data_IF_191312687343
#
_entry.id   IF_191312687343
#
_cell.length_a   1.000
_cell.length_b   1.000
_cell.length_c   1.000
_cell.angle_alpha   90.00
_cell.angle_beta   90.00
_cell.angle_gamma   90.00
#
_symmetry.space_group_name_H-M   'P 1'
#
loop_
_entity.id
_entity.type
_entity.pdbx_description
1 polymer ?
#
# COMPACT_ATOMS: atom_id res chain seq x y z
N UNK A 1 39.87 -17.10 30.18
CA UNK A 1 39.00 -18.30 28.86
C UNK A 1 40.21 -18.71 28.02
N UNK A 2 40.75 -19.95 27.73
CA UNK A 2 41.10 -20.27 26.19
C UNK A 2 40.82 -19.21 25.22
N UNK A 3 41.67 -19.01 24.91
CA UNK A 3 41.71 -18.02 23.62
C UNK A 3 40.78 -18.57 22.66
N UNK A 4 41.25 -19.91 21.92
CA UNK A 4 40.65 -20.85 20.87
C UNK A 4 38.86 -20.50 21.50
N UNK A 5 38.35 -20.54 22.58
CA UNK A 5 36.53 -20.76 23.12
C UNK A 5 36.52 -19.17 23.20
N UNK A 6 37.21 -18.44 23.54
CA UNK A 6 36.84 -16.81 22.99
C UNK A 6 36.74 -16.39 21.81
N UNK A 7 37.48 -17.11 20.66
CA UNK A 7 37.82 -16.62 19.11
C UNK A 7 36.17 -17.73 18.75
N UNK A 8 35.85 -18.84 19.53
CA UNK A 8 34.31 -19.64 18.59
C UNK A 8 33.21 -18.49 19.54
N UNK A 9 33.25 -18.26 20.24
CA UNK A 9 32.41 -17.46 21.12
C UNK A 9 32.27 -16.20 20.20
N UNK A 10 33.07 -15.28 19.55
CA UNK A 10 33.42 -14.15 18.87
C UNK A 10 32.58 -14.35 17.50
N UNK A 11 32.82 -15.38 16.77
CA UNK A 11 32.31 -16.23 15.42
C UNK A 11 30.64 -15.83 15.78
N UNK A 12 30.67 -17.18 16.56
CA UNK A 12 29.20 -17.37 17.25
C UNK A 12 28.08 -15.79 17.33
N UNK A 13 28.56 -15.21 18.43
CA UNK A 13 27.48 -13.85 18.61
C UNK A 13 28.21 -13.03 17.41
N UNK A 14 28.88 -13.03 16.26
CA UNK A 14 28.90 -12.58 15.13
C UNK A 14 28.06 -12.65 14.34
N UNK A 15 27.89 -14.33 13.81
CA UNK A 15 26.51 -14.14 13.38
C UNK A 15 25.33 -14.34 13.55
N UNK A 16 25.43 -14.52 15.13
CA UNK A 16 23.76 -14.19 15.69
C UNK A 16 23.46 -12.61 15.72
N UNK A 17 24.48 -11.61 15.68
CA UNK A 17 24.41 -10.23 15.73
C UNK A 17 24.30 -9.72 14.25
N UNK A 18 24.88 -10.99 13.23
CA UNK A 18 24.17 -10.76 11.77
C UNK A 18 22.55 -11.25 11.60
N UNK A 19 22.61 -12.15 12.03
CA UNK A 19 21.35 -12.89 12.23
C UNK A 19 20.22 -12.11 12.32
N UNK A 20 20.33 -11.33 13.61
CA UNK A 20 19.04 -10.30 13.50
C UNK A 20 19.30 -9.15 13.04
N UNK A 21 20.26 -8.46 12.76
CA UNK A 21 20.19 -7.19 11.90
C UNK A 21 19.63 -7.89 10.56
N UNK A 22 20.16 -9.08 9.99
CA UNK A 22 19.64 -9.10 8.44
C UNK A 22 18.11 -9.39 8.53
N UNK A 23 17.57 -9.96 9.81
CA UNK A 23 15.92 -10.01 9.81
C UNK A 23 15.16 -9.08 10.16
N UNK A 24 15.85 -7.96 11.25
CA UNK A 24 15.10 -6.67 11.42
C UNK A 24 14.83 -6.03 10.36
N UNK A 25 16.05 -6.34 9.22
CA UNK A 25 16.15 -5.16 7.54
C UNK A 25 14.88 -6.03 6.63
N UNK A 26 14.49 -7.02 7.30
CA UNK A 26 13.80 -8.31 6.23
C UNK A 26 12.59 -7.69 6.54
N UNK A 27 11.89 -7.80 8.00
CA UNK A 27 10.85 -7.51 8.52
C UNK A 27 10.30 -6.01 8.09
N UNK A 28 10.95 -5.27 7.97
CA UNK A 28 10.27 -3.68 7.65
C UNK A 28 10.30 -3.95 5.97
N UNK A 29 10.79 -4.97 5.21
CA UNK A 29 11.10 -4.41 3.84
C UNK A 29 9.77 -5.20 3.43
N UNK A 30 9.74 -6.57 4.18
CA UNK A 30 8.35 -7.89 3.78
C UNK A 30 7.27 -6.85 3.51
N UNK A 31 6.20 -6.93 2.18
CA UNK A 31 4.92 -6.41 2.05
C UNK A 31 4.08 -7.85 2.69
N UNK A 32 3.19 -7.20 3.47
CA UNK A 32 2.36 -7.91 4.17
C UNK A 32 1.36 -8.87 3.39
N UNK A 33 1.18 -7.81 2.25
CA UNK A 33 -0.01 -8.65 0.61
C UNK A 33 1.03 -9.60 0.10
N UNK A 34 2.29 -9.42 -0.08
CA UNK A 34 3.02 -10.71 -0.75
C UNK A 34 2.82 -11.96 -0.10
N UNK A 35 3.27 -11.83 1.76
CA UNK A 35 3.21 -13.11 2.83
C UNK A 35 2.10 -13.40 2.54
N UNK A 36 0.66 -12.96 2.16
CA UNK A 36 -0.51 -13.50 2.35
C UNK A 36 -0.53 -14.22 1.14
N UNK A 37 -0.54 -13.76 0.01
CA UNK A 37 -0.19 -14.69 -1.67
C UNK A 37 1.12 -16.02 -0.98
N UNK A 38 1.99 -16.01 -0.50
CA UNK A 38 2.48 -16.80 0.06
C UNK A 38 1.89 -18.24 0.68
N UNK A 39 0.98 -17.65 1.96
CA UNK A 39 -0.17 -18.60 2.58
C UNK A 39 -1.02 -19.14 2.16
N UNK A 40 -1.66 -18.77 0.99
CA UNK A 40 -2.71 -19.38 -0.01
C UNK A 40 -2.04 -20.47 -0.67
N UNK A 41 -0.63 -20.42 -0.99
CA UNK A 41 0.05 -21.29 -1.62
C UNK A 41 0.69 -22.48 -0.90
N UNK A 42 0.43 -21.83 0.80
CA UNK A 42 0.68 -23.27 1.27
C UNK A 42 2.13 -23.37 1.56
N UNK A 43 2.96 -22.09 1.36
CA UNK A 43 4.84 -22.85 1.46
C UNK A 43 5.13 -22.69 3.16
N UNK A 44 5.93 -23.19 3.24
CA UNK A 44 6.35 -23.78 4.28
C UNK A 44 7.08 -22.64 5.36
N UNK A 45 6.26 -22.06 6.32
CA UNK A 45 6.95 -21.03 7.17
C UNK A 45 6.11 -19.23 7.14
N UNK A 46 5.56 -19.57 5.75
CA UNK A 46 4.58 -18.77 5.50
C UNK A 46 3.80 -17.58 6.26
N UNK A 47 2.91 -18.71 7.21
CA UNK A 47 1.93 -18.69 8.22
C UNK A 47 2.77 -17.68 9.62
N UNK A 48 3.80 -18.33 10.13
CA UNK A 48 4.53 -17.72 10.96
C UNK A 48 5.36 -16.35 10.65
N UNK A 49 5.85 -16.06 9.02
CA UNK A 49 6.19 -14.66 8.75
C UNK A 49 4.74 -13.72 8.35
N UNK A 50 4.04 -14.32 8.08
CA UNK A 50 2.17 -13.69 8.45
C UNK A 50 2.58 -12.80 9.62
N UNK A 51 2.37 -13.97 10.74
CA UNK A 51 1.77 -13.24 12.21
C UNK A 51 3.35 -12.43 12.80
N UNK A 52 4.12 -12.71 12.13
CA UNK A 52 5.34 -11.51 12.27
C UNK A 52 5.21 -10.02 12.05
N UNK A 53 4.81 -9.85 10.96
CA UNK A 53 4.32 -9.01 10.12
C UNK A 53 3.43 -8.73 10.33
N UNK A 54 2.25 -8.98 10.51
CA UNK A 54 1.06 -8.43 11.56
C UNK A 54 1.35 -7.87 13.21
N UNK A 55 2.06 -8.19 13.54
CA UNK A 55 2.49 -7.93 15.14
C UNK A 55 4.46 -7.57 14.56
N UNK A 56 4.83 -6.75 14.14
CA UNK A 56 6.30 -6.39 13.23
C UNK A 56 6.46 -5.41 14.48
N UNK A 57 6.10 -4.83 15.09
CA UNK A 57 7.10 -3.63 16.20
C UNK A 57 7.36 -4.44 17.22
N UNK A 58 6.72 -6.08 17.85
CA UNK A 58 7.23 -6.73 18.84
C UNK A 58 8.25 -7.46 18.21
N UNK A 59 8.23 -7.95 17.11
CA UNK A 59 9.63 -9.08 16.37
C UNK A 59 10.64 -7.84 15.90
N UNK A 60 10.33 -6.36 15.64
CA UNK A 60 11.09 -5.42 15.61
C UNK A 60 12.18 -5.43 17.06
N UNK A 61 11.61 -5.28 17.80
CA UNK A 61 11.76 -4.93 19.62
C UNK A 61 12.20 -6.51 19.96
N UNK A 62 12.19 -7.82 19.33
CA UNK A 62 12.84 -8.82 19.79
C UNK A 62 13.98 -8.79 18.75
N UNK A 63 14.24 -8.24 17.48
CA UNK A 63 15.42 -7.94 17.11
C UNK A 63 16.41 -7.56 17.62
N UNK A 64 16.16 -6.40 17.99
CA UNK A 64 16.79 -4.71 18.83
C UNK A 64 17.61 -5.96 19.92
N UNK A 65 16.74 -6.90 20.81
CA UNK A 65 17.20 -7.15 21.97
C UNK A 65 18.33 -8.28 21.81
N UNK A 66 18.29 -8.99 20.45
CA UNK A 66 19.08 -9.53 20.00
C UNK A 66 20.58 -9.15 19.79
N UNK A 67 20.26 -7.82 18.41
CA UNK A 67 21.56 -7.25 18.57
C UNK A 67 22.16 -7.02 19.69
N UNK A 68 21.64 -6.13 20.57
CA UNK A 68 22.16 -5.57 21.80
C UNK A 68 22.93 -6.31 22.38
N UNK A 69 21.98 -8.01 22.79
CA UNK A 69 23.11 -8.82 23.39
C UNK A 69 23.88 -9.35 22.59
N UNK A 70 24.02 -9.17 21.62
CA UNK A 70 24.84 -10.30 20.77
C UNK A 70 26.37 -8.72 20.91
N UNK A 71 26.02 -7.71 20.64
CA UNK A 71 26.72 -6.77 20.78
C UNK A 71 27.71 -6.59 21.62
N UNK A 72 27.01 -6.51 23.06
CA UNK A 72 27.41 -6.80 23.93
C UNK A 72 28.29 -7.83 24.49
N UNK A 73 27.99 -8.74 24.28
CA UNK A 73 29.14 -10.17 23.92
C UNK A 73 30.31 -9.92 23.13
N UNK A 74 30.19 -9.49 22.18
CA UNK A 74 30.71 -9.19 21.48
C UNK A 74 32.12 -8.19 21.77
N UNK A 75 31.84 -7.48 22.31
CA UNK A 75 32.53 -5.97 22.85
C UNK A 75 33.35 -6.77 23.92
N UNK A 76 32.28 -7.55 25.14
CA UNK A 76 33.05 -7.98 26.32
C UNK A 76 34.15 -8.98 25.84
N UNK A 77 33.73 -10.10 25.05
CA UNK A 77 34.95 -11.20 24.58
C UNK A 77 36.00 -10.83 23.38
N UNK A 78 35.49 -9.65 22.35
CA UNK A 78 35.94 -9.70 21.11
C UNK A 78 37.01 -9.05 21.40
N UNK A 79 37.16 -7.85 22.38
CA UNK A 79 38.67 -7.01 22.22
C UNK A 79 39.56 -7.67 22.72
N UNK A 80 39.41 -8.70 24.10
CA UNK A 80 40.31 -9.29 25.12
C UNK A 80 41.34 -10.25 24.11
N UNK A 81 40.34 -11.43 23.34
CA UNK A 81 39.92 -12.25 22.76
C UNK A 81 41.29 -11.75 21.37
N UNK A 82 41.29 -10.32 20.73
CA UNK A 82 42.01 -9.82 19.88
C UNK A 82 43.59 -9.01 20.43
N UNK A 83 43.26 -8.93 22.03
CA UNK A 83 44.57 -8.47 22.08
C UNK A 83 45.22 -9.23 22.73
N UNK A 84 44.68 -10.15 22.84
CA UNK A 84 45.79 -11.65 23.42
C UNK A 84 46.59 -12.43 22.24
N UNK A 85 45.81 -12.21 20.76
CA UNK A 85 46.10 -12.91 20.15
C UNK A 85 47.37 -11.87 19.39
N UNK A 86 47.50 -10.88 19.17
CA UNK A 86 48.37 -9.63 19.21
C UNK A 86 49.36 -9.80 19.91
N UNK A 87 49.36 -9.72 21.18
CA UNK A 87 50.38 -9.74 22.18
C UNK A 87 51.85 -10.32 22.36
N UNK A 88 51.58 -11.49 21.77
CA UNK A 88 52.95 -12.84 21.30
C UNK A 88 53.66 -11.77 20.34
N UNK A 89 52.96 -11.67 19.09
CA UNK A 89 53.28 -11.04 18.30
C UNK A 89 54.17 -9.48 18.75
N UNK A 90 54.01 -8.78 19.09
CA UNK A 90 54.63 -7.54 19.59
C UNK A 90 55.16 -7.27 20.37
N UNK A 91 55.21 -8.63 21.78
CA UNK A 91 56.77 -9.00 22.02
C UNK A 91 57.60 -9.25 21.69
N UNK A 92 57.03 -10.25 20.37
CA UNK A 92 58.51 -11.04 19.38
C UNK A 92 59.22 -9.66 18.92
N UNK A 93 58.93 -8.15 18.82
CA UNK A 93 59.43 -6.98 17.93
C UNK A 93 60.10 -6.52 19.04
N UNK A 94 60.59 -6.84 20.16
CA UNK A 94 60.85 -6.19 21.63
C UNK A 94 60.58 -4.91 21.84
N UNK A 95 59.28 -4.64 21.90
CA UNK A 95 58.98 -3.60 22.75
C UNK A 95 58.23 -3.79 23.86
N UNK A 96 58.43 -2.51 24.66
CA UNK A 96 58.16 -2.92 26.17
C UNK A 96 56.84 -2.54 26.51
N UNK A 97 56.75 -3.44 27.85
CA UNK A 97 55.59 -4.21 27.80
C UNK A 97 54.57 -3.68 28.46
N UNK A 98 54.51 -1.92 28.44
CA UNK A 98 53.56 -1.25 28.52
C UNK A 98 52.92 -1.00 26.93
N UNK A 99 54.03 -0.62 26.37
CA UNK A 99 53.67 -0.08 24.91
C UNK A 99 52.82 -1.11 24.17
N UNK A 100 53.35 -2.69 24.30
CA UNK A 100 52.75 -4.02 23.55
C UNK A 100 50.98 -4.32 24.28
N UNK A 101 51.33 -3.88 25.44
CA UNK A 101 49.26 -3.92 25.98
C UNK A 101 48.93 -2.81 25.28
N UNK A 102 49.15 -1.60 25.45
CA UNK A 102 48.19 -0.59 24.41
C UNK A 102 47.87 -0.71 23.11
N UNK A 103 49.22 -1.08 22.29
CA UNK A 103 49.17 -1.22 21.11
C UNK A 103 48.35 -2.53 20.53
N UNK A 104 48.45 -3.70 21.67
CA UNK A 104 47.54 -4.97 21.40
C UNK A 104 46.07 -4.81 21.68
N UNK A 105 45.72 -4.33 22.61
CA UNK A 105 44.26 -3.54 23.26
C UNK A 105 43.71 -2.82 21.47
N UNK A 106 44.49 -1.74 21.52
CA UNK A 106 44.18 -0.75 19.98
C UNK A 106 43.92 -1.23 18.80
N UNK A 107 44.72 -2.23 18.29
CA UNK A 107 44.54 -2.71 17.37
C UNK A 107 43.62 -3.90 17.16
N UNK A 108 43.63 -4.46 18.58
CA UNK A 108 42.25 -5.94 18.47
C UNK A 108 41.17 -5.21 19.09
N UNK A 109 41.14 -3.90 19.30
CA UNK A 109 39.73 -3.52 19.21
C UNK A 109 38.92 -2.81 17.92
N UNK A 110 39.99 -2.07 16.90
CA UNK A 110 39.96 -1.56 16.12
C UNK A 110 39.64 -3.19 14.74
N UNK A 111 40.12 -4.11 14.96
CA UNK A 111 39.91 -5.26 14.28
C UNK A 111 38.91 -5.61 14.88
N UNK A 112 38.52 -5.95 15.83
CA UNK A 112 36.90 -6.38 16.46
C UNK A 112 36.00 -5.36 15.89
N UNK A 113 35.54 -4.31 16.05
CA UNK A 113 35.03 -3.22 15.42
C UNK A 113 34.88 -3.34 14.08
N UNK A 114 36.02 -3.31 13.08
CA UNK A 114 35.67 -3.42 11.90
C UNK A 114 34.99 -4.66 11.59
N UNK A 115 35.37 -5.80 11.91
CA UNK A 115 34.44 -7.19 11.57
C UNK A 115 33.26 -7.21 12.13
N UNK A 116 33.09 -6.50 13.41
CA UNK A 116 31.64 -6.15 13.57
C UNK A 116 30.76 -5.68 12.82
N UNK A 117 30.95 -4.34 12.70
CA UNK A 117 30.37 -3.35 11.62
C UNK A 117 30.20 -4.59 9.89
N UNK A 118 31.31 -4.47 9.56
CA UNK A 118 31.49 -5.04 8.48
C UNK A 118 30.28 -6.42 8.54
N UNK A 119 30.95 -7.39 8.90
CA UNK A 119 30.20 -8.81 8.80
C UNK A 119 29.34 -8.98 9.58
N UNK A 120 29.20 -8.29 11.14
CA UNK A 120 27.93 -8.46 11.81
C UNK A 120 26.93 -7.40 11.21
N UNK A 121 27.08 -6.02 10.39
CA UNK A 121 25.70 -5.33 9.98
C UNK A 121 26.03 -4.76 8.68
N UNK A 122 26.98 -4.27 8.27
CA UNK A 122 26.84 -4.13 6.49
C UNK A 122 26.37 -4.96 5.83
N UNK A 123 27.41 -5.96 5.60
CA UNK A 123 26.77 -7.67 5.01
C UNK A 123 25.39 -8.16 5.05
N UNK A 124 25.25 -8.27 6.51
CA UNK A 124 23.26 -8.76 6.67
C UNK A 124 22.49 -7.44 6.29
N UNK A 125 22.47 -6.92 6.32
CA UNK A 125 21.93 -5.57 5.67
C UNK A 125 21.91 -5.11 4.25
N UNK A 126 22.67 -5.57 3.80
CA UNK A 126 23.02 -5.42 2.35
C UNK A 126 22.11 -6.37 1.53
N UNK A 127 22.55 -7.94 2.12
CA UNK A 127 22.04 -9.15 1.73
C UNK A 127 20.47 -9.09 2.27
N UNK A 128 19.80 -8.63 3.05
CA UNK A 128 18.62 -8.34 3.51
C UNK A 128 17.42 -7.66 2.52
N UNK A 129 18.30 -6.61 1.54
CA UNK A 129 17.91 -5.70 0.81
C UNK A 129 17.94 -6.36 -0.66
N UNK A 130 18.72 -7.41 -1.19
CA UNK A 130 18.61 -8.03 -2.34
C UNK A 130 17.89 -9.47 -2.18
N UNK A 131 17.51 -9.96 -1.26
CA UNK A 131 16.93 -11.07 -1.62
C UNK A 131 15.66 -11.45 0.11
N UNK A 132 14.60 -10.29 0.42
CA UNK A 132 13.76 -9.91 1.54
C UNK A 132 13.08 -11.14 1.53
N UNK A 133 12.52 -12.05 0.25
CA UNK A 133 11.15 -12.83 0.65
C UNK A 133 12.05 -14.21 0.80
N UNK A 134 12.71 -14.79 -0.02
CA UNK A 134 12.92 -16.11 -0.14
C UNK A 134 13.41 -16.76 1.94
N UNK A 135 14.25 -15.71 2.61
CA UNK A 135 15.09 -15.66 3.53
C UNK A 135 14.07 -15.51 4.70
N UNK A 136 12.87 -14.40 4.33
CA UNK A 136 12.19 -14.37 5.34
C UNK A 136 10.74 -15.50 5.87
N UNK A 137 11.10 -16.42 4.73
CA UNK A 137 10.67 -17.84 5.47
C UNK A 137 11.15 -18.75 6.09
N UNK A 138 12.48 -19.02 5.72
CA UNK A 138 13.17 -19.68 6.45
C UNK A 138 13.53 -19.46 8.10
N UNK A 139 13.68 -18.38 7.99
CA UNK A 139 14.24 -17.40 9.48
C UNK A 139 13.68 -17.32 10.19
N UNK A 140 11.81 -17.57 9.77
CA UNK A 140 10.90 -17.01 10.86
C UNK A 140 10.46 -18.06 11.98
N UNK A 141 11.05 -18.95 11.61
CA UNK A 141 11.37 -20.42 13.01
C UNK A 141 11.88 -20.03 14.30
N UNK A 142 13.33 -19.84 13.98
CA UNK A 142 14.27 -19.12 14.86
C UNK A 142 14.53 -17.75 15.60
N UNK A 143 13.86 -17.04 14.73
CA UNK A 143 12.92 -15.62 15.68
C UNK A 143 12.18 -15.97 16.25
N UNK A 144 10.78 -16.93 15.92
CA UNK A 144 9.65 -16.72 16.93
C UNK A 144 10.09 -17.59 17.92
N UNK A 145 10.92 -18.72 18.28
CA UNK A 145 11.27 -19.02 19.53
C UNK A 145 12.01 -18.63 20.35
N UNK A 146 13.32 -17.64 19.49
CA UNK A 146 13.86 -16.17 20.22
C UNK A 146 12.65 -15.46 20.83
N UNK A 147 12.13 -14.66 20.41
CA UNK A 147 10.89 -13.84 20.76
C UNK A 147 9.80 -14.40 21.74
N UNK A 148 9.32 -15.98 21.94
CA UNK A 148 8.55 -16.57 22.86
C UNK A 148 9.95 -16.60 24.34
N UNK A 149 11.18 -16.86 24.17
CA UNK A 149 11.76 -17.38 25.34
C UNK A 149 12.26 -15.93 25.66
N UNK A 150 12.66 -14.36 25.28
CA UNK A 150 12.61 -13.25 25.23
C UNK A 150 11.33 -12.57 26.04
N UNK A 151 9.86 -13.05 25.42
CA UNK A 151 8.80 -12.86 25.69
C UNK A 151 8.75 -11.43 26.96
N UNK A 152 8.71 -12.10 28.63
CA UNK A 152 9.10 -11.34 29.35
C UNK A 152 9.49 -10.47 29.76
N UNK A 153 10.73 -10.36 28.88
CA UNK A 153 12.34 -9.09 29.14
C UNK A 153 11.31 -8.09 28.18
N UNK A 154 10.73 -9.16 26.72
CA UNK A 154 10.43 -7.19 25.99
C UNK A 154 9.19 -6.79 26.45
N UNK A 155 8.27 -7.22 27.11
CA UNK A 155 6.99 -7.14 27.92
C UNK A 155 7.03 -6.60 28.79
N UNK A 156 8.07 -6.26 29.62
CA UNK A 156 8.79 -5.37 30.42
C UNK A 156 9.24 -3.98 30.01
N UNK A 157 10.23 -3.97 29.11
CA UNK A 157 10.71 -2.73 27.86
C UNK A 157 9.34 -2.40 27.22
N UNK A 158 8.53 -2.88 26.74
CA UNK A 158 7.39 -2.32 26.31
C UNK A 158 6.52 -1.22 27.53
N UNK A 159 6.53 -2.11 28.41
CA UNK A 159 5.58 -1.71 29.36
C UNK A 159 6.28 -0.11 29.95
N UNK A 160 7.39 -0.13 30.08
CA UNK A 160 8.72 0.79 30.18
C UNK A 160 8.39 2.24 29.36
N UNK A 161 8.44 1.30 27.72
CA UNK A 161 8.37 2.67 26.92
C UNK A 161 7.01 3.33 27.07
N UNK A 162 5.90 2.23 27.03
CA UNK A 162 4.75 3.17 26.95
C UNK A 162 4.75 3.69 28.03
N UNK A 163 5.38 3.44 29.41
CA UNK A 163 5.20 4.26 30.72
C UNK A 163 5.30 6.00 30.43
N UNK A 164 6.84 5.72 29.49
CA UNK A 164 7.08 6.98 29.37
C UNK A 164 7.06 7.71 28.29
N UNK A 165 6.15 7.06 27.19
CA UNK A 165 5.42 8.00 26.73
C UNK A 165 4.24 8.45 26.92
N UNK A 166 3.67 7.98 27.86
CA UNK A 166 2.26 8.69 28.57
C UNK A 166 2.40 9.47 29.32
N UNK A 167 3.61 9.83 29.80
CA UNK A 167 3.86 10.67 30.82
C UNK A 167 4.71 11.94 29.97
N UNK A 168 4.99 12.11 28.92
CA UNK A 168 5.41 12.62 27.73
C UNK A 168 4.22 13.24 26.99
N UNK A 169 3.08 12.29 27.43
CA UNK A 169 1.55 13.04 26.50
C UNK A 169 1.33 12.49 24.89
N UNK A 170 2.57 11.79 25.07
CA UNK A 170 2.33 10.25 23.48
C UNK A 170 1.30 8.97 23.79
N UNK A 171 0.25 9.01 23.10
CA UNK A 171 -0.53 7.68 23.57
C UNK A 171 0.09 7.57 22.05
N UNK A 172 0.81 5.86 22.37
CA UNK A 172 1.19 5.08 21.46
C UNK A 172 0.01 4.14 20.91
N UNK A 173 -1.11 4.88 20.29
CA UNK A 173 -2.58 4.00 19.49
C UNK A 173 -1.86 3.82 18.22
N UNK A 174 -1.77 2.67 18.42
CA UNK A 174 -1.72 2.22 16.51
C UNK A 174 -2.78 2.67 15.85
N UNK A 175 -2.48 3.92 15.19
CA UNK A 175 -3.15 4.03 14.25
C UNK A 175 -3.20 3.26 12.82
N UNK A 176 -3.65 2.34 12.30
CA UNK A 176 -3.57 1.93 11.50
C UNK A 176 -4.00 3.49 11.06
N UNK A 177 -2.58 3.40 10.12
CA UNK A 177 -2.59 4.91 8.86
C UNK A 177 -4.09 4.27 7.23
N UNK A 178 -5.37 4.59 7.75
CA UNK A 178 -5.81 4.49 6.57
C UNK A 178 -5.16 5.60 5.33
N UNK A 179 -4.84 4.70 4.31
CA UNK A 179 -4.34 5.68 3.73
C UNK A 179 -5.68 6.90 3.02
N UNK A 180 -5.22 7.79 2.42
CA UNK A 180 -6.09 9.19 2.33
C UNK A 180 -6.02 8.85 0.45
N UNK A 181 -7.24 9.53 -0.37
CA UNK A 181 -7.72 9.19 -1.51
C UNK A 181 -6.14 9.88 -2.43
N UNK A 182 -5.90 10.68 -1.79
CA UNK A 182 -4.74 11.30 -2.55
C UNK A 182 -3.40 10.55 -2.52
N UNK A 183 -3.13 9.67 -1.26
CA UNK A 183 -1.68 8.63 -1.11
C UNK A 183 -2.47 7.67 -2.18
N UNK A 184 -3.39 7.12 -1.88
CA UNK A 184 -4.14 5.64 -3.32
C UNK A 184 -3.62 6.27 -4.34
N UNK A 185 -4.22 7.42 -5.08
CA UNK A 185 -3.84 7.98 -6.28
C UNK A 185 -2.28 8.13 -6.88
N UNK A 186 -1.84 8.68 -5.71
CA UNK A 186 -0.30 8.79 -5.75
C UNK A 186 0.61 7.57 -5.96
N UNK A 187 0.06 6.12 -5.17
CA UNK A 187 0.54 4.86 -5.40
C UNK A 187 0.00 4.33 -6.59
N UNK A 188 -1.72 4.49 -7.19
CA UNK A 188 -1.57 4.37 -8.51
C UNK A 188 -0.49 4.36 -9.88
N UNK A 189 0.07 5.92 -9.78
CA UNK A 189 0.51 6.71 -10.50
C UNK A 189 2.00 6.01 -10.77
N UNK A 190 2.80 5.82 -9.58
CA UNK A 190 3.90 5.33 -9.21
C UNK A 190 3.78 4.06 -9.79
N UNK A 191 2.78 3.15 -10.03
CA UNK A 191 2.46 1.97 -10.11
C UNK A 191 2.61 1.78 -11.47
N UNK A 192 2.01 2.64 -12.38
CA UNK A 192 1.81 2.82 -13.60
C UNK A 192 2.80 3.24 -14.30
N UNK A 193 3.72 3.98 -13.70
CA UNK A 193 5.31 4.71 -14.03
C UNK A 193 6.27 3.82 -14.03
N UNK A 194 6.38 2.81 -13.04
CA UNK A 194 6.81 1.79 -12.91
C UNK A 194 6.59 0.12 -13.55
N UNK A 195 5.22 0.63 -14.94
CA UNK A 195 4.89 -0.37 -15.51
C UNK A 195 3.87 -1.33 -14.39
N UNK A 196 3.86 -1.65 -13.32
CA UNK A 196 3.21 -2.48 -12.82
C UNK A 196 1.89 -2.23 -12.75
N UNK A 197 1.19 -1.61 -13.35
CA UNK A 197 -0.34 -1.25 -14.04
C UNK A 197 -0.23 -0.32 -15.47
N UNK A 198 -0.47 -1.60 -16.04
CA UNK A 198 -1.26 -0.40 -17.51
C UNK A 198 -1.87 0.99 -17.94
N UNK A 199 -0.98 1.99 -18.41
CA UNK A 199 -1.99 3.15 -18.36
C UNK A 199 -2.84 3.05 -18.53
N UNK A 200 -3.95 2.78 -19.50
CA UNK A 200 -5.08 2.55 -19.58
C UNK A 200 -6.01 2.17 -18.55
N UNK A 201 -5.37 1.11 -17.76
CA UNK A 201 -6.04 1.06 -16.45
C UNK A 201 -6.14 2.16 -15.24
N UNK A 202 -4.36 2.87 -15.02
CA UNK A 202 -4.50 3.81 -14.43
C UNK A 202 -5.64 5.45 -14.93
N UNK A 203 -5.57 5.18 -15.98
CA UNK A 203 -6.57 6.33 -16.42
C UNK A 203 -8.49 5.89 -15.94
N UNK A 204 -8.54 5.07 -16.06
CA UNK A 204 -9.77 4.25 -15.54
C UNK A 204 -9.93 4.41 -14.56
N UNK A 205 -9.49 4.07 -13.48
CA UNK A 205 -9.14 4.25 -12.08
C UNK A 205 -8.73 5.66 -11.48
N UNK A 206 -8.38 6.25 -12.41
CA UNK A 206 -8.55 7.93 -11.84
C UNK A 206 -9.86 8.77 -12.17
N UNK A 207 -10.39 8.16 -13.06
CA UNK A 207 -11.86 8.50 -13.60
C UNK A 207 -12.62 7.89 -12.78
N UNK A 208 -12.37 7.14 -12.01
CA UNK A 208 -13.27 6.54 -11.14
C UNK A 208 -13.77 7.47 -9.98
N UNK A 209 -12.36 7.85 -9.30
CA UNK A 209 -11.94 8.72 -8.48
C UNK A 209 -12.74 10.55 -8.54
N UNK A 210 -12.37 10.43 -9.76
CA UNK A 210 -13.17 11.90 -10.26
C UNK A 210 -14.41 11.67 -10.55
N UNK A 211 -15.48 10.73 -10.07
CA UNK A 211 -16.66 10.58 -10.45
C UNK A 211 -17.46 11.24 -8.88
N UNK A 212 -16.82 11.30 -7.86
CA UNK A 212 -17.84 11.98 -6.77
C UNK A 212 -17.29 13.16 -6.68
N UNK A 213 -16.29 13.70 -7.01
CA UNK A 213 -15.72 15.18 -7.21
C UNK A 213 -16.39 15.99 -8.30
N UNK A 214 -17.52 15.46 -9.48
CA UNK A 214 -17.88 15.96 -10.78
C UNK A 214 -20.03 16.06 -10.01
N UNK A 215 -20.74 16.86 -10.77
CA UNK A 215 -22.22 17.28 -10.65
C UNK A 215 -22.03 16.97 -12.36
N UNK A 216 -23.72 16.87 -12.36
CA UNK A 216 -24.59 16.20 -13.24
C UNK A 216 -24.26 17.68 -14.29
N UNK A 217 -24.28 18.71 -14.19
CA UNK A 217 -23.81 20.20 -14.90
C UNK A 217 -22.34 19.74 -15.29
N UNK A 218 -21.61 19.18 -15.04
CA UNK A 218 -19.96 19.56 -15.78
C UNK A 218 -20.25 18.43 -17.28
N UNK A 219 -21.76 17.31 -16.97
CA UNK A 219 -21.37 16.70 -18.29
C UNK A 219 -22.45 16.77 -18.87
N UNK A 220 -23.46 17.57 -18.28
CA UNK A 220 -25.02 17.76 -19.23
C UNK A 220 -24.71 18.49 -20.34
N UNK A 221 -25.42 18.32 -21.54
CA UNK A 221 -25.44 19.46 -22.57
C UNK A 221 -26.43 20.75 -21.91
N UNK A 222 -25.63 21.90 -22.19
CA UNK A 222 -26.13 23.11 -22.35
C UNK A 222 -27.51 23.54 -22.73
N UNK A 223 -28.21 23.88 -21.57
CA UNK A 223 -29.96 24.37 -22.51
C UNK A 223 -29.97 24.90 -23.90
N UNK A 224 -28.69 25.56 -24.31
CA UNK A 224 -28.91 25.95 -25.60
C UNK A 224 -28.80 25.65 -26.66
N UNK A 225 -28.36 24.31 -26.02
CA UNK A 225 -27.37 23.48 -27.20
C UNK A 225 -28.52 21.73 -27.33
N UNK A 226 -29.60 21.80 -26.56
CA UNK A 226 -30.30 21.02 -26.67
C UNK A 226 -31.55 21.02 -27.83
N UNK A 227 -31.25 20.29 -28.52
CA UNK A 227 -32.60 19.98 -29.74
C UNK A 227 -33.74 19.53 -29.07
N UNK A 228 -34.81 19.82 -29.06
CA UNK A 228 -36.08 19.96 -28.25
C UNK A 228 -37.04 19.74 -29.46
N UNK A 229 -38.27 19.13 -29.67
CA UNK A 229 -39.39 19.27 -30.67
C UNK A 229 -40.68 19.58 -29.56
N UNK A 230 -41.34 20.80 -30.50
CA UNK A 230 -42.47 21.59 -29.84
C UNK A 230 -43.77 20.28 -30.09
N UNK A 231 -44.23 20.66 -28.87
CA UNK A 231 -45.45 19.82 -28.63
C UNK A 231 -46.84 20.37 -29.28
N UNK A 232 -47.08 21.54 -29.41
CA UNK A 232 -48.16 22.19 -30.16
C UNK A 232 -47.64 22.81 -31.33
N UNK A 233 -46.33 22.27 -32.11
CA UNK A 233 -45.89 22.46 -33.67
C UNK A 233 -46.81 21.10 -34.57
N UNK A 234 -47.18 20.89 -35.58
CA UNK A 234 -47.67 20.50 -36.16
C UNK A 234 -46.38 19.12 -36.54
N UNK A 235 -47.15 17.97 -36.43
CA UNK A 235 -46.21 16.71 -36.86
C UNK A 235 -45.22 16.86 -37.84
N UNK A 236 -45.43 17.40 -39.15
CA UNK A 236 -44.48 16.96 -40.23
C UNK A 236 -43.46 18.14 -40.32
N UNK A 237 -43.68 19.65 -39.26
CA UNK A 237 -42.45 20.71 -39.13
C UNK A 237 -41.38 19.40 -38.05
N UNK A 238 -41.81 18.74 -37.12
CA UNK A 238 -40.90 18.37 -36.04
C UNK A 238 -40.81 16.84 -36.63
N UNK A 239 -41.21 16.09 -37.69
CA UNK A 239 -40.42 14.75 -38.75
C UNK A 239 -39.41 15.75 -39.70
N UNK A 240 -39.49 16.32 -40.13
CA UNK A 240 -38.46 17.45 -41.25
C UNK A 240 -37.15 17.80 -40.29
N UNK A 241 -37.54 18.39 -39.01
CA UNK A 241 -36.48 18.33 -37.77
C UNK A 241 -35.95 17.70 -37.66
N UNK A 242 -36.30 16.20 -37.04
CA UNK A 242 -35.67 15.02 -36.67
C UNK A 242 -34.91 14.47 -37.53
N UNK A 243 -35.63 14.31 -39.08
CA UNK A 243 -34.65 13.94 -40.13
C UNK A 243 -33.60 14.46 -40.51
N UNK A 244 -33.54 16.06 -40.27
CA UNK A 244 -31.85 16.78 -40.63
C UNK A 244 -31.10 16.79 -39.36
N UNK A 245 -31.38 16.76 -38.40
CA UNK A 245 -30.55 16.60 -36.84
C UNK A 245 -30.38 14.74 -36.99
N UNK A 246 -30.77 14.14 -37.37
CA UNK A 246 -30.54 12.51 -36.94
C UNK A 246 -29.98 12.09 -35.72
N UNK A 247 -30.85 12.91 -34.99
CA UNK A 247 -30.63 11.70 -33.36
C UNK A 247 -31.91 11.34 -32.93
N UNK A 248 -31.20 9.46 -32.17
CA UNK A 248 -32.93 9.02 -31.75
C UNK A 248 -33.46 9.25 -31.07
N UNK A 249 -33.35 10.30 -30.17
CA UNK A 249 -34.00 10.48 -29.14
C UNK A 249 -34.29 12.28 -28.88
N UNK A 250 -35.61 12.83 -29.17
CA UNK A 250 -35.59 14.12 -28.78
C UNK A 250 -36.77 14.19 -27.82
N UNK A 251 -36.19 15.45 -27.15
CA UNK A 251 -36.73 16.33 -25.86
C UNK A 251 -38.24 16.66 -26.61
N UNK A 252 -39.52 16.50 -25.88
CA UNK A 252 -40.74 17.24 -26.17
C UNK A 252 -41.18 18.48 -24.92
N UNK A 253 -41.40 19.68 -25.64
CA UNK A 253 -41.55 20.66 -24.91
C UNK A 253 -42.90 21.21 -25.03
N UNK A 254 -43.56 22.03 -23.87
CA UNK A 254 -44.86 22.72 -23.91
C UNK A 254 -44.92 24.15 -23.64
N UNK A 255 -45.10 25.16 -24.39
CA UNK A 255 -44.76 26.49 -24.56
C UNK A 255 -43.24 27.17 -24.52
N UNK A 256 -42.77 26.62 -23.42
CA UNK A 256 -41.34 26.80 -23.29
C UNK A 256 -40.62 25.78 -23.01
N UNK A 257 -39.56 25.68 -23.77
CA UNK A 257 -38.20 24.96 -23.79
C UNK A 257 -37.86 24.42 -22.54
N UNK A 258 -38.22 25.08 -21.45
CA UNK A 258 -37.71 24.67 -19.98
C UNK A 258 -39.29 23.61 -19.31
N UNK A 259 -40.18 23.59 -20.00
CA UNK A 259 -41.64 22.78 -19.93
C UNK A 259 -41.43 21.27 -20.78
N UNK A 260 -40.04 20.63 -20.07
CA UNK A 260 -40.49 19.34 -21.11
C UNK A 260 -41.62 18.38 -20.93
N UNK A 261 -42.16 17.79 -21.31
CA UNK A 261 -43.20 16.79 -21.05
C UNK A 261 -42.62 15.41 -21.24
N UNK A 262 -42.03 15.10 -21.96
CA UNK A 262 -40.88 13.66 -21.92
C UNK A 262 -39.92 14.00 -22.97
N UNK A 263 -39.95 12.77 -23.50
CA UNK A 263 -39.11 12.31 -24.99
C UNK A 263 -40.39 11.31 -25.84
N UNK A 264 -39.43 11.67 -27.35
CA UNK A 264 -40.27 10.84 -28.63
C UNK A 264 -38.73 10.23 -28.81
N UNK A 265 -38.92 8.44 -29.30
CA UNK A 265 -37.81 7.64 -29.62
C UNK A 265 -38.21 8.21 -31.68
N UNK A 266 -36.83 8.84 -32.12
CA UNK A 266 -37.20 8.53 -33.93
C UNK A 266 -38.00 7.38 -34.39
N UNK A 267 -37.47 6.18 -34.22
CA UNK A 267 -38.64 5.14 -35.10
C UNK A 267 -39.99 5.12 -34.46
N UNK A 268 -40.38 5.87 -32.81
CA UNK A 268 -41.79 5.77 -32.95
C UNK A 268 -42.73 6.99 -33.72
N UNK A 269 -41.72 7.96 -33.76
CA UNK A 269 -42.39 9.33 -34.91
C UNK A 269 -42.48 8.83 -36.26
N UNK A 270 -41.40 8.37 -37.23
CA UNK A 270 -41.50 7.72 -37.88
C UNK A 270 -42.25 6.47 -38.92
N UNK A 271 -42.94 5.84 -37.33
CA UNK A 271 -43.74 4.31 -38.09
C UNK A 271 -45.11 4.86 -37.92
N UNK A 272 -45.37 5.86 -37.77
CA UNK A 272 -46.86 6.46 -37.77
C UNK A 272 -47.24 6.93 -39.14
N UNK A 273 -48.94 6.18 -38.99
CA UNK A 273 -49.49 6.52 -40.38
C UNK A 273 -49.67 7.80 -41.01
N UNK A 274 -49.92 7.77 -42.26
CA UNK A 274 -50.04 9.03 -42.71
C UNK A 274 -51.43 9.71 -42.25
N UNK A 275 -51.23 11.17 -42.11
CA UNK A 275 -52.39 11.97 -41.64
C UNK A 275 -52.81 12.16 -39.47
N UNK A 276 -51.74 11.32 -39.55
CA UNK A 276 -51.24 11.50 -37.84
C UNK A 276 -50.99 12.62 -37.24
N UNK A 277 -51.16 13.29 -36.06
CA UNK A 277 -51.05 14.63 -35.22
C UNK A 277 -50.12 14.47 -34.17
N UNK A 278 -49.32 14.75 -33.66
CA UNK A 278 -48.39 15.24 -32.38
C UNK A 278 -49.37 14.39 -31.54
N UNK A 279 -50.90 14.43 -31.35
CA UNK A 279 -51.49 13.45 -30.05
C UNK A 279 -51.23 11.69 -30.09
N UNK A 280 -51.15 12.01 -31.30
CA UNK A 280 -50.82 10.33 -32.05
C UNK A 280 -49.44 9.83 -31.36
N UNK A 281 -48.20 10.48 -31.17
CA UNK A 281 -47.12 10.87 -30.86
C UNK A 281 -46.92 10.15 -29.67
N UNK A 282 -45.99 8.67 -29.64
CA UNK A 282 -46.14 7.69 -28.02
C UNK A 282 -44.76 8.83 -27.34
N UNK A 283 -45.11 9.84 -26.62
CA UNK A 283 -44.43 10.94 -25.56
C UNK A 283 -44.16 9.58 -24.61
N UNK A 284 -42.88 9.40 -24.03
CA UNK A 284 -42.20 8.94 -23.05
C UNK A 284 -41.91 9.42 -21.90
N UNK A 285 -42.19 9.31 -20.70
CA UNK A 285 -41.72 9.87 -19.76
C UNK A 285 -40.07 10.33 -19.19
N UNK A 286 -39.35 11.76 -19.13
CA UNK A 286 -38.22 11.84 -18.46
C UNK A 286 -38.22 11.97 -17.31
N UNK A 287 -36.69 11.54 -16.61
CA UNK A 287 -35.92 11.50 -15.28
C UNK A 287 -35.58 13.07 -15.36
N UNK A 288 -35.98 13.69 -14.45
CA UNK A 288 -36.01 14.98 -13.91
C UNK A 288 -34.68 14.74 -12.74
N UNK A 289 -33.55 15.18 -12.91
CA UNK A 289 -32.56 15.43 -11.69
C UNK A 289 -32.10 16.61 -11.31
N UNK A 290 -31.53 17.01 -10.15
CA UNK A 290 -31.12 18.54 -10.15
C UNK A 290 -29.40 18.11 -10.51
N UNK A 291 -29.01 19.48 -11.26
CA UNK A 291 -27.80 19.71 -11.46
C UNK A 291 -26.46 19.59 -11.10
N UNK A 292 -27.16 19.63 -9.36
CA UNK A 292 -26.25 19.46 -8.83
C UNK A 292 -26.04 17.99 -8.38
N UNK A 293 -26.32 17.17 -8.41
CA UNK A 293 -26.42 15.81 -8.30
C UNK A 293 -24.99 15.51 -8.94
N UNK A 294 -24.08 14.81 -8.17
CA UNK A 294 -22.88 13.88 -8.71
C UNK A 294 -22.84 12.99 -9.33
N UNK A 295 -21.95 12.68 -10.30
CA UNK A 295 -22.40 11.93 -11.50
C UNK A 295 -22.75 9.98 -10.98
N UNK A 296 -21.45 10.07 -9.93
CA UNK A 296 -21.97 8.54 -9.14
C UNK A 296 -23.39 8.41 -8.35
N UNK A 297 -24.18 9.17 -8.20
CA UNK A 297 -25.55 9.09 -8.09
C UNK A 297 -26.34 9.17 -9.01
N UNK A 298 -25.93 9.81 -9.64
CA UNK A 298 -27.06 10.18 -11.26
C UNK A 298 -26.86 8.46 -11.94
N UNK A 299 -25.53 7.81 -12.43
CA UNK A 299 -25.50 6.63 -12.62
C UNK A 299 -26.07 5.68 -12.01
N UNK A 300 -26.22 5.83 -10.68
CA UNK A 300 -27.01 4.68 -9.97
C UNK A 300 -28.50 5.15 -10.08
N UNK A 301 -28.91 6.43 -9.78
CA UNK A 301 -30.36 6.66 -10.56
C UNK A 301 -31.05 5.90 -12.34
N UNK A 302 -29.96 6.31 -12.99
CA UNK A 302 -30.33 5.57 -14.43
C UNK A 302 -30.34 4.10 -14.54
N UNK A 303 -29.11 3.32 -13.71
CA UNK A 303 -29.31 2.24 -13.52
C UNK A 303 -30.21 1.46 -13.18
N UNK A 304 -30.72 2.07 -12.31
CA UNK A 304 -32.31 1.75 -11.49
C UNK A 304 -33.25 1.45 -11.81
N UNK A 305 -33.46 2.68 -12.83
CA UNK A 305 -34.51 2.41 -13.87
C UNK A 305 -34.51 1.80 -15.32
N UNK A 306 -33.07 1.18 -15.45
CA UNK A 306 -32.86 0.37 -16.78
C UNK A 306 -33.47 -0.80 -16.06
N UNK A 307 -33.36 -0.95 -14.67
CA UNK A 307 -33.30 -2.58 -14.15
C UNK A 307 -34.89 -2.88 -13.91
N UNK A 308 -35.44 -1.74 -13.78
CA UNK A 308 -37.32 -1.83 -14.09
C UNK A 308 -37.47 -1.68 -14.86
N UNK A 309 -37.35 -1.17 -15.87
CA UNK A 309 -38.12 -1.22 -17.58
C UNK A 309 -37.76 -2.63 -18.15
N UNK A 310 -37.17 -3.67 -17.83
CA UNK A 310 -36.14 -4.81 -18.00
C UNK A 310 -37.46 -5.92 -17.22
N UNK A 311 -37.99 -5.82 -16.43
CA UNK A 311 -38.72 -6.40 -15.43
C UNK A 311 -40.05 -6.48 -15.44
N UNK A 312 -40.24 -5.52 -16.62
CA UNK A 312 -41.78 -5.20 -16.78
C UNK A 312 -42.37 -5.36 -18.23
N UNK A 313 -41.74 -6.18 -18.27
CA UNK A 313 -42.05 -6.13 -20.57
C UNK A 313 -42.11 -7.48 -20.83
#
# INVERSE_FOLDING_TARGET
MPIWLSLILVVLFLLMNAFFRYRRVSLVRVRKSQIEILVEEGKKGAKRAFEMADNVNEYLSACQLGITLASLALGWLGEPAFAALLHPIFVFFGLPDTAVTVISVGIGYFIMTTLHVVAGELIPKSMAILKTETYALHTAGPLHAFYRITYPIMWLFNATTNGVMRLTGHDAKNETEAYSEEEIKLLLEESAESGSIEQDQYQYLDNIFDLDDKDAKAIMTPRTEVLAIDYDDDLETNLDFMGKNKFTRYPVFREDKDNIVGFVHIKDAYLLPEGSTMKDLKIRSIQAVPESISIAKLLQVLQAKHTKNRRGG
#
